data_IF_715085565184
#
_entry.id   IF_715085565184
#
_cell.length_a   1.000
_cell.length_b   1.000
_cell.length_c   1.000
_cell.angle_alpha   90.00
_cell.angle_beta   90.00
_cell.angle_gamma   90.00
#
_symmetry.space_group_name_H-M   'P 1'
#
loop_
_entity.id
_entity.type
_entity.pdbx_description
1 polymer ?
#
# COMPACT_ATOMS: atom_id res chain seq x y z
N UNK A 1 -3.99 1.80 8.82
CA UNK A 1 -5.01 2.80 7.87
C UNK A 1 -4.19 3.40 7.11
N UNK A 2 -5.42 3.95 6.19
CA UNK A 2 -4.12 4.13 5.06
C UNK A 2 -3.72 5.81 5.09
N UNK A 3 -4.52 6.38 6.22
CA UNK A 3 -4.42 8.10 6.35
C UNK A 3 -3.01 7.96 7.31
N UNK A 4 -2.95 6.91 8.00
CA UNK A 4 -1.70 7.00 8.60
C UNK A 4 0.02 6.79 7.67
N UNK A 5 -0.61 5.81 6.73
CA UNK A 5 0.75 6.01 5.47
C UNK A 5 0.68 7.35 5.10
N UNK A 6 -0.39 8.21 4.66
CA UNK A 6 -0.24 9.51 4.07
C UNK A 6 0.30 10.51 5.14
N UNK A 7 -0.03 10.08 6.13
CA UNK A 7 0.39 11.94 7.44
C UNK A 7 2.05 11.27 7.45
N UNK A 8 2.18 9.92 8.01
CA UNK A 8 3.43 9.55 8.11
C UNK A 8 4.39 9.26 7.60
N UNK A 9 4.21 8.30 6.75
CA UNK A 9 5.22 7.53 5.70
C UNK A 9 5.66 8.87 4.79
N UNK A 10 6.58 10.15 4.93
CA UNK A 10 7.10 10.78 4.26
C UNK A 10 8.75 10.70 3.80
N UNK A 11 9.01 9.39 4.30
CA UNK A 11 10.26 9.21 4.24
C UNK A 11 11.04 9.21 2.36
N UNK A 12 10.26 8.52 1.94
CA UNK A 12 9.96 8.22 0.12
C UNK A 12 9.09 8.47 -0.12
N UNK A 13 7.51 8.18 0.78
CA UNK A 13 6.25 8.17 -0.04
C UNK A 13 5.84 10.28 0.09
N UNK A 14 4.95 10.39 -0.84
CA UNK A 14 4.66 11.89 -0.63
C UNK A 14 3.90 11.81 -0.66
N UNK A 15 2.84 11.18 0.40
CA UNK A 15 1.45 11.52 0.73
C UNK A 15 0.37 11.20 -1.01
N UNK A 16 -0.50 12.50 -1.19
CA UNK A 16 -1.34 12.91 -1.82
C UNK A 16 -0.69 12.90 -3.35
N UNK A 17 0.58 13.30 -3.23
CA UNK A 17 1.68 12.81 -4.34
C UNK A 17 2.42 12.04 -5.26
N UNK A 18 1.25 10.85 -4.53
CA UNK A 18 2.21 9.43 -4.70
C UNK A 18 3.16 8.93 -3.82
N UNK A 19 3.06 7.46 -4.39
CA UNK A 19 4.30 6.95 -3.28
C UNK A 19 4.01 5.29 -4.32
N UNK A 20 4.72 4.51 -3.49
CA UNK A 20 4.92 2.96 -3.74
C UNK A 20 4.77 2.18 -2.47
N UNK A 21 4.02 1.09 -2.14
CA UNK A 21 3.60 0.45 -1.27
C UNK A 21 5.41 -0.11 -0.88
N UNK A 22 6.59 -0.63 -1.41
CA UNK A 22 7.63 -1.07 -1.28
C UNK A 22 8.22 -0.29 -0.19
N UNK A 23 8.24 1.07 -0.62
CA UNK A 23 8.76 2.03 0.28
C UNK A 23 7.65 2.40 1.80
N UNK A 24 6.70 1.70 1.90
CA UNK A 24 5.95 1.68 3.48
C UNK A 24 6.17 0.38 4.22
N UNK A 25 6.76 -1.11 3.14
CA UNK A 25 6.71 -1.90 4.63
C UNK A 25 7.67 -1.53 5.30
N UNK A 26 9.00 -0.88 5.05
CA UNK A 26 9.90 -0.60 5.99
C UNK A 26 9.39 0.41 7.10
N UNK A 27 8.31 1.73 6.68
CA UNK A 27 7.36 2.23 7.85
C UNK A 27 6.86 0.98 9.02
N UNK A 28 6.04 0.49 8.09
CA UNK A 28 4.89 -0.80 9.02
C UNK A 28 5.88 -1.32 9.78
N UNK A 29 6.65 -2.11 9.14
CA UNK A 29 7.77 -2.31 10.04
C UNK A 29 8.14 -1.79 11.51
N UNK A 30 8.89 -0.84 11.45
CA UNK A 30 9.11 -0.12 12.24
C UNK A 30 8.31 0.27 13.15
N UNK A 31 6.65 0.72 12.93
CA UNK A 31 5.97 1.35 13.70
C UNK A 31 4.95 1.22 13.72
N UNK A 32 4.70 0.24 12.60
CA UNK A 32 3.29 -0.90 12.26
C UNK A 32 1.87 0.41 11.86
N UNK A 33 1.04 0.18 11.89
CA UNK A 33 -0.39 0.51 11.87
C UNK A 33 -1.38 0.28 12.78
N UNK A 34 -2.02 1.80 12.77
CA UNK A 34 -3.32 1.82 13.46
C UNK A 34 -4.66 1.32 12.64
N UNK A 35 -5.72 1.05 13.15
CA UNK A 35 -7.26 0.43 12.83
C UNK A 35 -7.74 1.73 11.64
N UNK A 36 -8.79 1.60 10.53
CA UNK A 36 -9.28 2.49 9.72
C UNK A 36 -10.33 3.80 10.67
N UNK A 37 -10.69 2.81 11.76
CA UNK A 37 -11.34 3.59 12.63
C UNK A 37 -11.12 4.36 13.45
N UNK A 38 -9.37 3.82 14.29
CA UNK A 38 -8.94 5.02 14.88
C UNK A 38 -8.30 5.92 14.53
N UNK A 39 -7.72 5.55 12.94
CA UNK A 39 -7.19 6.60 12.06
C UNK A 39 -8.11 6.81 11.03
N UNK A 40 -8.92 7.51 10.65
CA UNK A 40 -10.02 7.80 9.54
C UNK A 40 -9.47 8.11 8.26
N UNK A 41 -9.67 7.59 7.25
CA UNK A 41 -9.63 8.48 5.84
C UNK A 41 -10.27 9.69 6.14
N UNK A 42 -9.37 10.81 5.22
CA UNK A 42 -9.38 12.25 5.29
C UNK A 42 -9.88 12.68 3.47
N UNK A 43 -9.20 11.93 3.13
CA UNK A 43 -9.01 12.51 1.35
C UNK A 43 -7.70 13.46 0.86
N UNK A 44 -7.13 14.07 1.99
CA UNK A 44 -5.68 14.65 1.84
C UNK A 44 -4.89 14.09 2.89
N UNK A 45 -3.85 14.47 2.42
CA UNK A 45 -2.40 14.53 3.84
C UNK A 45 -2.81 15.74 4.95
N UNK A 46 -3.00 14.84 6.05
CA UNK A 46 -2.82 15.41 7.43
C UNK A 46 -1.65 16.72 7.97
N UNK A 47 -1.72 17.67 8.42
CA UNK A 47 -0.75 18.11 8.66
C UNK A 47 0.56 18.05 9.25
N UNK A 48 0.10 16.93 10.26
CA UNK A 48 0.49 16.00 11.28
C UNK A 48 0.41 14.58 11.16
N UNK A 49 1.49 13.77 11.22
CA UNK A 49 1.80 12.54 11.56
C UNK A 49 0.73 12.51 13.38
N UNK A 50 -0.15 11.65 13.21
CA UNK A 50 -1.02 11.49 14.75
C UNK A 50 -0.65 9.85 15.04
N UNK A 51 -0.31 9.86 16.45
CA UNK A 51 -0.13 8.68 16.89
C UNK A 51 -1.08 8.46 17.19
N UNK A 52 -1.50 6.78 17.53
CA UNK A 52 -2.54 5.71 17.19
C UNK A 52 -1.68 4.66 17.93
N UNK A 53 -2.96 3.80 18.68
CA UNK A 53 -2.60 2.50 19.07
C UNK A 53 -2.03 1.62 17.91
N UNK A 54 -1.01 0.84 17.43
CA UNK A 54 -0.48 0.24 16.92
C UNK A 54 -1.51 -1.27 16.95
N UNK A 55 -1.97 -1.85 15.77
CA UNK A 55 -2.63 -3.58 16.18
C UNK A 55 -1.72 -4.11 15.20
N UNK A 56 -1.10 -3.55 14.17
CA UNK A 56 -0.62 -4.95 13.03
C UNK A 56 0.62 -4.40 12.50
N UNK A 57 1.44 -4.96 12.39
CA UNK A 57 3.30 -4.84 11.87
C UNK A 57 3.72 -5.90 11.04
N UNK A 58 4.42 -5.41 10.21
CA UNK A 58 4.95 -6.21 8.92
C UNK A 58 6.22 -6.92 9.35
N UNK A 59 6.31 -8.10 9.74
CA UNK A 59 7.59 -8.96 10.00
C UNK A 59 8.74 -8.64 8.94
N UNK A 60 8.08 -9.42 7.65
CA UNK A 60 8.72 -9.35 6.14
C UNK A 60 8.22 -9.05 4.58
N UNK A 61 8.78 -8.53 4.15
CA UNK A 61 8.29 -8.23 2.77
C UNK A 61 9.58 -8.35 1.63
N UNK A 62 8.99 -8.83 0.45
CA UNK A 62 10.04 -8.89 -0.67
C UNK A 62 9.10 -8.32 -2.16
N UNK A 63 10.27 -8.35 -3.10
CA UNK A 63 9.62 -8.30 -4.47
C UNK A 63 9.81 -9.25 -5.23
N UNK A 64 8.58 -9.88 -6.08
CA UNK A 64 8.78 -10.92 -6.88
C UNK A 64 9.29 -10.48 -8.37
N UNK A 65 10.43 -11.32 -9.12
CA UNK A 65 11.05 -11.13 -9.80
C UNK A 65 9.83 -10.67 -10.83
N UNK A 66 10.37 -9.55 -11.91
CA UNK A 66 10.18 -9.42 -13.19
C UNK A 66 9.96 -10.42 -14.24
N UNK A 67 9.04 -10.65 -14.94
CA UNK A 67 8.64 -11.19 -15.67
C UNK A 67 8.69 -12.95 -15.73
N UNK A 68 7.89 -13.40 -14.40
CA UNK A 68 7.67 -14.16 -13.52
C UNK A 68 6.35 -15.02 -13.29
N UNK A 69 5.30 -14.36 -14.09
CA UNK A 69 4.00 -14.40 -13.85
C UNK A 69 3.34 -15.81 -13.07
N UNK A 70 3.95 -17.18 -12.92
CA UNK A 70 3.98 -18.22 -12.48
C UNK A 70 4.48 -18.16 -10.89
N UNK A 71 5.60 -17.34 -10.45
CA UNK A 71 5.78 -16.74 -9.26
C UNK A 71 4.77 -16.41 -8.34
N UNK A 72 3.91 -15.09 -9.01
CA UNK A 72 3.14 -14.66 -9.17
C UNK A 72 1.64 -15.54 -8.37
N UNK A 73 1.36 -16.57 -9.73
CA UNK A 73 0.69 -17.06 -9.64
C UNK A 73 0.88 -17.87 -7.62
N UNK A 74 1.85 -18.48 -7.63
CA UNK A 74 2.52 -19.12 -6.65
C UNK A 74 2.22 -18.76 -4.95
N UNK A 75 2.91 -17.09 -5.12
CA UNK A 75 2.21 -16.82 -4.29
C UNK A 75 1.08 -16.03 -3.70
N UNK A 76 0.14 -15.96 -4.92
CA UNK A 76 -1.32 -15.62 -4.71
C UNK A 76 -1.91 -16.78 -3.92
N UNK A 77 -1.66 -17.94 -4.46
CA UNK A 77 -2.43 -19.44 -4.04
C UNK A 77 -1.93 -19.89 -2.66
N UNK A 78 -0.63 -19.39 -2.09
CA UNK A 78 -0.04 -20.03 -0.77
C UNK A 78 0.67 -19.05 -0.02
N UNK A 79 -0.14 -17.78 -0.07
CA UNK A 79 0.93 -16.77 0.71
C UNK A 79 -0.44 -15.57 0.84
N UNK A 80 -0.93 -15.01 -0.42
CA UNK A 80 -2.02 -14.47 -0.43
C UNK A 80 -1.71 -13.09 -1.06
N UNK A 81 -2.37 -12.26 -0.88
CA UNK A 81 -2.80 -11.02 -1.85
C UNK A 81 -1.48 -10.22 -2.07
N UNK A 82 -1.34 -10.20 -3.06
CA UNK A 82 0.05 -8.80 -3.69
C UNK A 82 -0.23 -7.75 -3.88
N UNK A 83 0.44 -6.86 -3.65
CA UNK A 83 0.74 -5.43 -3.84
C UNK A 83 1.04 -5.18 -5.03
N UNK A 84 0.47 -4.32 -6.14
CA UNK A 84 1.08 -4.63 -7.86
C UNK A 84 0.92 -3.15 -8.19
N UNK A 85 1.90 -2.51 -8.96
CA UNK A 85 1.40 -1.51 -9.90
C UNK A 85 1.31 -2.10 -11.32
N UNK A 86 0.29 -1.06 -11.52
CA UNK A 86 -0.26 -1.26 -12.97
C UNK A 86 -0.19 -0.18 -13.67
N UNK A 87 0.04 0.15 -14.78
CA UNK A 87 0.10 0.89 -16.20
C UNK A 87 -1.84 1.33 -16.40
N UNK A 88 -2.02 2.30 -16.07
CA UNK A 88 -3.40 2.85 -15.98
C UNK A 88 -3.62 4.25 -16.80
N UNK A 89 -2.83 4.75 -17.54
CA UNK A 89 -2.48 5.67 -18.54
C UNK A 89 -3.22 5.84 -19.31
N UNK A 90 -4.19 4.17 -20.33
CA UNK A 90 -4.74 4.41 -20.92
C UNK A 90 -6.72 4.90 -20.98
N UNK A 91 -7.24 5.63 -21.46
CA UNK A 91 -8.65 5.87 -20.48
C UNK A 91 -9.47 4.81 -20.81
N UNK A 92 -9.34 3.72 -21.21
CA UNK A 92 -10.31 2.62 -20.97
C UNK A 92 -10.92 2.22 -19.96
N UNK A 93 -9.47 2.17 -19.20
CA UNK A 93 -9.28 1.87 -17.53
C UNK A 93 -10.15 2.28 -16.96
N UNK A 94 -10.11 3.50 -17.35
CA UNK A 94 -10.92 4.46 -16.04
C UNK A 94 -12.76 3.85 -16.24
N UNK A 95 -13.15 2.96 -17.66
CA UNK A 95 -14.43 3.24 -17.79
C UNK A 95 -14.30 1.58 -18.04
N UNK A 96 -13.57 1.10 -17.65
CA UNK A 96 -13.71 -0.63 -17.63
C UNK A 96 -14.90 -1.31 -16.42
N UNK A 97 -15.59 -1.88 -17.49
CA UNK A 97 -17.22 -2.75 -16.58
C UNK A 97 -16.88 -4.34 -16.74
N UNK A 98 -16.07 -4.78 -17.36
CA UNK A 98 -16.01 -6.27 -16.87
C UNK A 98 -15.76 -6.87 -18.58
N UNK A 99 -15.38 -8.24 -18.17
CA UNK A 99 -14.67 -8.97 -18.98
C UNK A 99 -13.53 -8.99 -18.83
N UNK A 100 -13.19 -9.85 -19.94
CA UNK A 100 -11.12 -9.83 -19.64
C UNK A 100 -10.31 -9.04 -21.47
#
# INVERSE_FOLDING_TARGET
SVQQLLDCDTVRNRGCMGGNPVFSFPYIHTHGLATARSYPYLGFQGAFCRIEPTVAKVQSWGLLPSGAPEMMELVLQHIGPVAVGLNVADPTFLHYQGGI
#
